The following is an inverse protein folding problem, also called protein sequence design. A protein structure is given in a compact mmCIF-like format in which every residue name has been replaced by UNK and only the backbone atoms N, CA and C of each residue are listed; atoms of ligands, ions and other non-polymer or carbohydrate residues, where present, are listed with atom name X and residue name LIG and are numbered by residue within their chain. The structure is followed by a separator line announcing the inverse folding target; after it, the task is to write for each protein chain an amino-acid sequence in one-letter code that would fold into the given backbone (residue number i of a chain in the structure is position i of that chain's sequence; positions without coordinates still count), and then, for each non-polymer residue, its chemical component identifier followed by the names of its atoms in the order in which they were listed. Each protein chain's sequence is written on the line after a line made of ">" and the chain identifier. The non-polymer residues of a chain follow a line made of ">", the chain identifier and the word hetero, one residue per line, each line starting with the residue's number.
data_IF_748181192429
#
_entry.id   IF_748181192429
#
_cell.length_a   1.000
_cell.length_b   1.000
_cell.length_c   1.000
_cell.angle_alpha   90.00
_cell.angle_beta   90.00
_cell.angle_gamma   90.00
#
_symmetry.space_group_name_H-M   'P 1'
#
loop_
_entity.id
_entity.type
_entity.pdbx_description
1 polymer ?
#
# COMPACT_ATOMS: atom_id res chain seq x y z
N UNK A 1 21.01 44.87 -8.84
CA UNK A 1 20.53 45.13 -7.56
C UNK A 1 19.35 44.88 -7.77
N UNK A 2 18.86 45.55 -8.04
CA UNK A 2 16.70 45.62 -8.57
C UNK A 2 16.53 44.40 -9.25
N UNK A 3 17.49 43.81 -10.38
CA UNK A 3 16.78 42.68 -10.92
C UNK A 3 16.76 41.07 -9.99
N UNK A 4 17.42 41.52 -8.89
CA UNK A 4 17.48 40.11 -7.75
C UNK A 4 15.93 39.98 -7.48
N UNK A 5 15.22 40.95 -6.88
CA UNK A 5 13.99 40.39 -6.30
C UNK A 5 12.95 39.60 -7.38
N UNK A 6 13.16 40.36 -8.35
CA UNK A 6 12.33 39.71 -10.13
C UNK A 6 12.83 38.31 -10.24
N UNK A 7 14.29 38.01 -10.03
CA UNK A 7 14.45 36.76 -10.26
C UNK A 7 14.13 35.64 -9.46
N UNK A 8 14.07 36.11 -8.44
CA UNK A 8 14.03 34.86 -7.04
C UNK A 8 12.34 34.67 -7.05
N UNK A 9 11.26 35.78 -7.79
CA UNK A 9 10.14 35.86 -7.78
C UNK A 9 9.82 34.93 -8.71
N UNK A 10 10.24 35.20 -10.19
CA UNK A 10 9.95 34.49 -11.19
C UNK A 10 10.69 32.87 -10.56
N UNK A 11 11.63 32.43 -10.27
CA UNK A 11 11.51 31.10 -9.55
C UNK A 11 10.98 30.68 -8.78
N UNK A 12 10.28 30.99 -8.12
CA UNK A 12 9.29 30.54 -6.89
C UNK A 12 7.84 30.62 -7.62
N UNK A 13 7.32 31.22 -8.83
CA UNK A 13 6.27 30.90 -9.38
C UNK A 13 6.43 30.04 -10.24
N UNK A 14 7.07 29.67 -10.92
CA UNK A 14 8.01 28.46 -11.96
C UNK A 14 8.03 26.99 -11.05
N UNK A 15 8.35 26.94 -9.75
CA UNK A 15 8.55 26.31 -9.30
C UNK A 15 6.92 25.56 -8.08
N UNK A 16 5.93 26.61 -8.29
CA UNK A 16 4.49 26.20 -7.67
C UNK A 16 3.69 26.13 -9.23
N UNK A 17 4.40 26.65 -10.20
CA UNK A 17 3.66 25.67 -11.47
C UNK A 17 3.78 24.33 -11.84
N UNK A 18 5.11 24.36 -11.54
CA UNK A 18 5.60 22.71 -11.67
C UNK A 18 5.06 21.81 -10.87
N UNK A 19 4.81 22.31 -9.97
CA UNK A 19 4.23 21.43 -8.96
C UNK A 19 2.67 21.05 -9.15
N UNK A 20 1.66 22.12 -9.36
CA UNK A 20 0.69 21.70 -9.41
C UNK A 20 0.16 20.88 -10.92
N UNK A 21 1.07 21.42 -11.51
CA UNK A 21 0.86 20.63 -12.57
C UNK A 21 0.63 18.97 -12.33
N UNK A 22 1.81 18.72 -12.01
CA UNK A 22 2.40 17.51 -11.32
C UNK A 22 1.72 16.55 -10.55
N UNK A 23 0.96 17.71 -9.87
CA UNK A 23 -0.11 16.94 -9.12
C UNK A 23 -1.33 16.83 -9.51
N UNK A 24 -1.74 17.82 -10.19
CA UNK A 24 -3.43 17.66 -10.46
C UNK A 24 -3.42 16.74 -11.64
N UNK A 25 -2.43 15.99 -12.47
CA UNK A 25 -2.54 15.54 -13.67
C UNK A 25 -2.64 14.18 -13.26
N UNK A 26 -2.63 13.64 -11.85
CA UNK A 26 -2.91 12.25 -11.30
C UNK A 26 -3.86 12.37 -10.03
N UNK A 27 -2.91 12.89 -9.15
CA UNK A 27 -3.71 12.88 -6.97
C UNK A 27 -3.48 14.24 -6.97
N UNK A 28 -4.42 14.37 -5.89
CA UNK A 28 -4.07 15.24 -5.03
C UNK A 28 -3.55 15.01 -3.90
N UNK A 29 -2.85 15.99 -3.05
CA UNK A 29 -2.32 15.87 -1.43
C UNK A 29 -2.86 14.59 -1.05
N UNK A 30 -3.55 14.00 -0.67
CA UNK A 30 -4.01 13.33 0.15
C UNK A 30 -4.13 12.13 -0.17
N UNK A 31 -4.25 11.71 -1.71
CA UNK A 31 -4.20 10.92 -2.70
C UNK A 31 -2.34 9.93 -2.61
N UNK A 32 -1.90 11.33 -2.83
CA UNK A 32 -0.39 10.72 -2.93
C UNK A 32 0.17 10.22 -1.76
N UNK A 33 -0.42 10.77 -0.25
CA UNK A 33 0.10 10.14 1.19
C UNK A 33 -0.18 8.99 1.09
N UNK A 34 -1.66 8.58 0.48
CA UNK A 34 -2.40 7.12 0.52
C UNK A 34 -1.08 6.63 0.14
N UNK A 35 -0.23 6.62 -1.27
CA UNK A 35 0.33 5.82 -2.06
C UNK A 35 1.64 5.75 -1.43
N UNK A 36 2.38 6.73 -0.93
CA UNK A 36 3.41 6.92 0.14
C UNK A 36 3.32 6.48 0.94
N UNK A 37 2.56 6.26 1.75
CA UNK A 37 2.58 5.49 2.95
C UNK A 37 2.46 3.57 2.59
N UNK A 38 1.46 3.45 1.48
CA UNK A 38 1.27 1.92 0.94
C UNK A 38 1.80 1.24 0.57
N UNK A 39 3.16 2.38 -0.31
CA UNK A 39 4.29 2.21 -0.87
C UNK A 39 5.84 2.01 -0.36
N UNK A 40 5.93 1.99 0.93
CA UNK A 40 6.65 2.27 1.48
C UNK A 40 8.00 0.73 1.67
N UNK A 41 8.87 0.86 2.08
CA UNK A 41 10.01 0.13 1.24
C UNK A 41 10.16 -0.93 2.29
N UNK A 42 9.78 -0.95 3.69
CA UNK A 42 9.67 -1.89 4.66
C UNK A 42 8.32 -2.86 4.15
N UNK A 43 7.69 -2.01 3.84
CA UNK A 43 6.16 -2.91 3.73
C UNK A 43 5.49 -3.47 4.93
N UNK A 44 4.19 -3.93 4.85
CA UNK A 44 3.75 -4.24 6.29
C UNK A 44 2.63 -5.59 6.58
N UNK A 45 3.13 -5.68 7.21
CA UNK A 45 3.52 -6.98 8.28
C UNK A 45 2.21 -7.18 9.28
N UNK A 46 2.50 -8.51 9.63
CA UNK A 46 1.29 -8.56 10.67
C UNK A 46 1.72 -10.06 11.41
N UNK A 47 1.39 -10.45 12.73
CA UNK A 47 1.62 -11.28 13.22
C UNK A 47 0.31 -11.93 13.87
N UNK A 48 -0.15 -13.36 13.99
CA UNK A 48 -1.45 -14.12 14.32
C UNK A 48 -0.96 -15.48 14.89
N UNK A 49 -1.89 -15.96 15.68
CA UNK A 49 -1.59 -17.32 15.81
C UNK A 49 -2.91 -17.84 15.65
N UNK A 50 -2.86 -19.14 15.21
CA UNK A 50 -4.21 -19.89 14.22
C UNK A 50 -3.73 -21.31 14.26
N UNK A 51 -5.25 -21.76 14.52
CA UNK A 51 -5.02 -23.02 14.31
C UNK A 51 -5.16 -23.85 12.56
N UNK A 52 -4.48 -24.48 12.29
CA UNK A 52 -3.77 -24.40 10.55
C UNK A 52 -5.15 -25.97 10.61
N UNK A 53 -5.01 -26.14 9.07
CA UNK A 53 -6.17 -27.31 9.02
C UNK A 53 -6.41 -28.58 9.19
N UNK A 54 -4.98 -28.92 9.46
CA UNK A 54 -4.68 -30.35 9.70
C UNK A 54 -4.65 -30.33 11.17
N UNK A 55 -5.19 -29.15 12.51
CA UNK A 55 -5.47 -29.44 13.59
C UNK A 55 -4.42 -28.98 14.24
N UNK A 56 -3.16 -28.27 13.77
CA UNK A 56 -1.98 -27.96 14.37
C UNK A 56 -1.99 -26.59 15.00
N UNK A 57 -1.56 -26.46 15.73
CA UNK A 57 -1.21 -25.20 16.34
C UNK A 57 -0.31 -24.37 15.74
N UNK A 58 -0.45 -22.79 15.52
CA UNK A 58 0.85 -22.39 14.65
C UNK A 58 1.16 -20.84 14.81
N UNK A 59 2.18 -20.32 14.37
CA UNK A 59 1.72 -18.78 14.60
C UNK A 59 2.57 -18.26 13.24
N UNK A 60 1.46 -17.45 12.57
CA UNK A 60 1.95 -17.15 11.07
C UNK A 60 2.34 -15.19 11.08
N UNK A 61 3.52 -14.98 10.75
CA UNK A 61 3.92 -13.98 9.99
C UNK A 61 3.68 -13.98 8.40
N UNK A 62 3.36 -12.34 8.55
CA UNK A 62 2.88 -11.94 6.96
C UNK A 62 3.48 -11.04 6.74
N UNK A 63 3.99 -10.11 5.48
CA UNK A 63 4.94 -9.23 5.05
C UNK A 63 4.29 -9.26 3.87
N UNK A 64 3.74 -7.97 3.58
CA UNK A 64 3.06 -7.58 2.14
C UNK A 64 3.63 -6.23 1.52
N UNK A 65 4.50 -5.96 0.28
CA UNK A 65 5.50 -5.25 -0.05
C UNK A 65 4.00 -4.49 -1.14
N UNK A 66 4.04 -3.41 -1.49
CA UNK A 66 3.41 -2.53 -2.63
C UNK A 66 4.71 -1.97 -3.09
N UNK A 67 4.84 -1.99 -4.23
CA UNK A 67 5.32 -1.02 -5.03
C UNK A 67 4.53 -0.05 -5.99
N UNK A 68 5.01 1.03 -6.30
CA UNK A 68 4.52 2.11 -6.85
C UNK A 68 4.54 1.57 -8.39
N UNK A 69 4.98 0.84 -9.03
CA UNK A 69 5.33 -0.02 -10.07
C UNK A 69 3.70 -0.75 -10.47
N UNK A 70 2.86 -0.58 -9.32
CA UNK A 70 1.87 -1.33 -9.61
C UNK A 70 1.81 -3.41 -9.19
N UNK A 71 3.54 -2.96 -9.02
CA UNK A 71 3.44 -4.92 -8.62
C UNK A 71 3.58 -5.07 -7.20
N UNK A 72 3.69 -6.07 -6.71
CA UNK A 72 4.13 -6.11 -5.09
C UNK A 72 4.38 -7.84 -4.71
N UNK A 73 4.44 -8.17 -3.70
CA UNK A 73 5.41 -9.15 -3.08
C UNK A 73 4.46 -9.34 -1.38
N UNK A 74 4.18 -10.61 -1.30
CA UNK A 74 3.63 -11.63 -0.02
C UNK A 74 4.68 -12.32 0.46
N UNK A 75 4.73 -12.22 1.85
CA UNK A 75 5.37 -13.38 2.12
C UNK A 75 4.92 -14.25 3.55
N UNK A 76 4.56 -15.12 3.66
CA UNK A 76 3.56 -16.06 4.48
C UNK A 76 5.15 -16.95 5.47
N UNK A 77 4.90 -17.22 6.75
CA UNK A 77 5.73 -17.83 7.41
C UNK A 77 4.95 -18.92 8.49
N UNK A 78 4.46 -19.81 8.76
CA UNK A 78 4.01 -20.57 9.05
C UNK A 78 5.04 -21.57 10.45
N UNK A 79 5.22 -21.19 11.41
CA UNK A 79 5.88 -21.51 12.49
C UNK A 79 5.19 -22.52 13.53
N UNK A 80 4.76 -23.63 13.31
CA UNK A 80 4.00 -24.63 13.94
C UNK A 80 4.99 -25.38 15.26
N UNK A 81 3.95 -25.11 16.18
CA UNK A 81 4.08 -25.97 17.59
C UNK A 81 5.16 -27.14 17.66
N UNK A 82 4.80 -28.12 16.75
CA UNK A 82 5.96 -28.97 16.67
C UNK A 82 7.12 -28.49 15.86
N UNK A 83 7.64 -27.46 15.61
CA UNK A 83 8.88 -27.52 15.05
C UNK A 83 9.07 -27.00 13.62
N UNK A 84 7.73 -27.62 13.19
CA UNK A 84 8.00 -27.42 11.44
C UNK A 84 7.65 -25.92 11.29
N UNK A 85 8.18 -25.49 9.73
CA UNK A 85 8.51 -24.17 9.69
C UNK A 85 8.09 -24.52 7.98
N UNK A 86 6.88 -23.48 7.59
CA UNK A 86 6.55 -23.16 5.85
C UNK A 86 6.69 -21.92 5.68
N UNK A 87 7.45 -21.71 4.62
CA UNK A 87 6.98 -20.40 3.92
C UNK A 87 6.44 -20.62 2.43
N UNK A 88 5.75 -19.48 2.04
CA UNK A 88 5.39 -19.12 0.40
C UNK A 88 5.57 -17.65 0.42
N UNK A 89 6.16 -17.94 -0.91
CA UNK A 89 6.30 -16.38 -1.35
C UNK A 89 5.84 -15.92 -2.87
N UNK A 90 4.87 -14.88 -2.74
CA UNK A 90 4.49 -14.70 -3.69
C UNK A 90 4.51 -13.40 -4.66
N UNK A 91 4.13 -13.21 -5.68
CA UNK A 91 4.15 -12.08 -6.29
C UNK A 91 2.85 -11.74 -6.88
N UNK A 92 2.14 -10.21 -6.77
CA UNK A 92 0.88 -10.08 -7.48
C UNK A 92 1.08 -8.55 -8.68
N UNK A 93 -0.13 -8.31 -9.00
CA UNK A 93 0.17 -6.95 -9.24
C UNK A 93 -1.26 -6.21 -8.59
N UNK A 94 -1.19 -5.03 -8.25
CA UNK A 94 -2.53 -4.46 -7.49
C UNK A 94 -2.27 -2.98 -8.39
N UNK A 95 -3.83 -2.50 -7.91
CA UNK A 95 -4.24 -1.17 -8.36
C UNK A 95 -5.18 -0.45 -7.41
N UNK A 96 -5.55 0.42 -7.35
CA UNK A 96 -7.13 1.06 -6.93
C UNK A 96 -8.12 0.87 -7.98
N UNK A 97 -9.56 0.87 -7.17
CA UNK A 97 -10.54 0.55 -8.32
C UNK A 97 -11.47 1.66 -7.99
N UNK A 98 -11.05 2.42 -7.18
CA UNK A 98 -11.74 3.95 -7.11
C UNK A 98 -11.03 4.61 -6.97
N UNK A 99 -11.42 6.41 -7.91
CA UNK A 99 -10.89 7.45 -7.50
C UNK A 99 -10.16 7.80 -6.32
N UNK A 100 -10.79 7.13 -5.09
CA UNK A 100 -10.22 8.10 -3.92
C UNK A 100 -9.59 7.09 -3.05
N UNK A 101 -9.25 5.94 -3.83
CA UNK A 101 -7.74 5.01 -3.10
C UNK A 101 -8.28 4.18 -1.96
N UNK A 102 -9.44 3.66 -1.80
CA UNK A 102 -9.53 3.48 -0.67
C UNK A 102 -9.70 2.02 -0.66
N UNK A 103 -9.59 0.94 -2.03
CA UNK A 103 -10.29 0.31 -2.54
C UNK A 103 -8.90 -0.34 -3.53
N UNK A 104 -8.49 -1.83 -2.91
CA UNK A 104 -7.07 -1.81 -3.57
C UNK A 104 -8.09 -3.59 -4.41
N UNK A 105 -7.16 -3.48 -5.52
CA UNK A 105 -7.63 -4.75 -6.32
C UNK A 105 -6.03 -5.39 -6.25
N UNK A 106 -6.17 -7.40 -6.27
CA UNK A 106 -4.73 -7.49 -6.45
C UNK A 106 -5.24 -8.69 -7.75
N UNK A 107 -4.28 -9.14 -8.52
CA UNK A 107 -4.82 -10.34 -9.80
C UNK A 107 -4.95 -11.48 -9.35
N UNK A 108 -4.77 -11.53 -7.65
CA UNK A 108 -5.11 -12.78 -7.65
C UNK A 108 -6.63 -13.20 -7.64
N UNK A 109 -6.94 -11.84 -7.28
CA UNK A 109 -8.94 -11.78 -7.06
C UNK A 109 -8.77 -11.66 -5.60
N UNK A 110 -8.03 -10.97 -4.92
CA UNK A 110 -8.50 -10.37 -3.34
C UNK A 110 -8.57 -8.90 -3.09
N UNK A 111 -9.48 -8.04 -2.76
CA UNK A 111 -9.81 -7.01 -2.47
C UNK A 111 -9.34 -6.52 -0.94
N UNK A 112 -8.90 -5.19 -1.00
CA UNK A 112 -8.65 -4.64 0.31
C UNK A 112 -8.90 -3.50 0.30
N UNK A 113 -10.00 -3.49 1.30
CA UNK A 113 -10.71 -1.65 1.56
C UNK A 113 -10.05 -1.51 2.94
N UNK A 114 -9.12 0.11 2.66
CA UNK A 114 -8.62 0.57 3.62
C UNK A 114 -9.37 1.03 4.59
N UNK A 115 -9.66 0.75 5.79
CA UNK A 115 -9.81 1.38 6.96
C UNK A 115 -9.60 2.61 7.67
N UNK A 116 -7.97 2.13 7.46
CA UNK A 116 -7.52 3.25 8.28
C UNK A 116 -5.45 3.17 7.78
N UNK A 117 -5.03 4.53 7.22
CA UNK A 117 -3.88 4.38 6.57
C UNK A 117 -2.96 5.28 6.96
N UNK A 118 -1.79 5.13 7.51
CA UNK A 118 -1.13 6.10 8.67
C UNK A 118 0.32 5.48 8.39
N UNK A 119 1.49 6.28 8.64
CA UNK A 119 2.85 6.44 7.93
C UNK A 119 3.17 4.68 9.03
N UNK A 120 2.79 4.07 9.84
CA UNK A 120 3.04 3.20 10.63
C UNK A 120 1.61 2.20 11.16
N UNK A 121 0.39 2.61 10.57
CA UNK A 121 -0.54 1.34 10.63
C UNK A 121 -1.29 1.38 9.50
N UNK A 122 -1.74 0.07 8.72
CA UNK A 122 -2.42 -0.52 7.71
C UNK A 122 -3.58 -1.27 8.07
N UNK A 123 -5.16 -0.61 8.33
CA UNK A 123 -6.16 -1.18 8.89
C UNK A 123 -7.00 -1.32 7.38
N UNK A 124 -7.31 -2.72 7.44
CA UNK A 124 -7.82 -3.28 6.22
C UNK A 124 -9.27 -4.24 6.19
N UNK A 125 -10.16 -4.06 5.23
CA UNK A 125 -11.00 -5.70 5.19
C UNK A 125 -10.66 -6.13 4.44
N UNK A 126 -10.75 -7.58 3.66
CA UNK A 126 -9.55 -7.95 3.10
C UNK A 126 -11.25 -9.51 2.77
N UNK A 127 -11.39 -8.88 0.98
CA UNK A 127 -13.04 -9.79 0.82
C UNK A 127 -12.24 -10.30 -1.03
N UNK A 128 -13.03 -10.91 -1.28
CA UNK A 128 -12.80 -11.46 -2.87
C UNK A 128 -14.18 -11.21 -3.21
N UNK A 129 -14.66 -10.18 -2.92
CA UNK A 129 -16.21 -9.46 -3.49
C UNK A 129 -15.87 -8.25 -3.70
N UNK A 130 -15.94 -7.16 -4.81
CA UNK A 130 -15.36 -6.04 -5.14
C UNK A 130 -16.46 -5.51 -4.05
N UNK A 131 -16.36 -4.74 -2.59
CA UNK A 131 -16.75 -4.00 -1.68
C UNK A 131 -18.10 -3.11 -2.33
N UNK A 132 -17.86 -2.78 -3.68
CA UNK A 132 -19.16 -1.43 -3.70
C UNK A 132 -20.07 -2.12 -4.78
N UNK A 133 -19.92 -3.31 -4.86
CA UNK A 133 -20.87 -4.04 -5.56
C UNK A 133 -21.68 -4.97 -4.76
N UNK A 134 -21.24 -4.77 -3.73
CA UNK A 134 -22.31 -6.01 -2.49
C UNK A 134 -22.88 -5.10 -1.41
#
# INVERSE_FOLDING_TARGET
>A
MIKRPYIYLSFIILSLLTGCVEKSGYYDDGQQEIIDNLTKNEGWERSYHMTSYDGRECDVYELWVFKSDATGSHKFVWNYDDGEVSENMGYFRWSFTIPNFRIIYMDSGLYWEIKQLTTDKLHIYETYDDPITV
#
